data_IF_770788982922
#
_entry.id   IF_770788982922
#
_cell.length_a   1.000
_cell.length_b   1.000
_cell.length_c   1.000
_cell.angle_alpha   90.00
_cell.angle_beta   90.00
_cell.angle_gamma   90.00
#
_symmetry.space_group_name_H-M   'P 1'
#
loop_
_entity.id
_entity.type
_entity.pdbx_description
1 polymer ?
#
# COMPACT_ATOMS: atom_id res chain seq x y z
N UNK A 1 -27.66 23.08 -56.50
CA UNK A 1 -26.40 23.35 -57.23
C UNK A 1 -25.85 24.48 -56.56
N UNK A 2 -24.56 24.26 -55.16
CA UNK A 2 -23.67 25.21 -54.97
C UNK A 2 -22.16 24.47 -54.80
N UNK A 3 -21.03 24.43 -55.19
CA UNK A 3 -20.00 23.79 -55.14
C UNK A 3 -19.08 24.73 -54.04
N UNK A 4 -18.95 23.82 -52.85
CA UNK A 4 -17.90 23.81 -51.88
C UNK A 4 -16.99 23.41 -51.51
N UNK A 5 -15.54 24.34 -51.57
CA UNK A 5 -14.30 23.66 -52.04
C UNK A 5 -13.43 22.86 -50.92
N UNK A 6 -12.72 21.85 -51.45
CA UNK A 6 -11.87 21.08 -50.44
C UNK A 6 -10.61 22.10 -49.77
N UNK A 7 -10.76 22.00 -48.73
CA UNK A 7 -9.53 22.49 -47.71
C UNK A 7 -8.63 21.22 -46.88
N UNK A 8 -7.40 20.72 -47.80
CA UNK A 8 -6.62 20.31 -47.39
C UNK A 8 -5.97 20.68 -46.08
N UNK A 9 -5.88 19.96 -44.92
CA UNK A 9 -4.89 20.05 -43.96
C UNK A 9 -3.80 19.42 -43.82
N UNK A 10 -2.52 20.02 -44.20
CA UNK A 10 -1.35 19.59 -44.22
C UNK A 10 -1.38 18.80 -42.95
N UNK A 11 -0.93 17.96 -42.89
CA UNK A 11 -0.06 17.40 -41.19
C UNK A 11 1.25 17.57 -41.36
N UNK A 12 1.85 18.60 -40.41
CA UNK A 12 3.29 18.53 -39.85
C UNK A 12 3.74 17.73 -39.32
N UNK A 13 4.67 16.69 -39.22
CA UNK A 13 5.28 15.90 -38.41
C UNK A 13 6.14 17.12 -37.66
N UNK A 14 6.05 16.89 -36.30
CA UNK A 14 6.79 17.70 -35.55
C UNK A 14 7.49 16.38 -35.05
N UNK A 15 8.90 16.27 -35.03
CA UNK A 15 10.15 15.98 -34.94
C UNK A 15 10.44 15.59 -33.37
N UNK A 16 10.35 14.23 -32.63
CA UNK A 16 11.08 13.76 -32.02
C UNK A 16 12.72 14.47 -32.11
N UNK A 17 12.85 15.33 -30.49
CA UNK A 17 13.88 15.34 -30.10
C UNK A 17 14.27 14.58 -28.53
N UNK A 18 15.44 13.78 -29.14
CA UNK A 18 16.29 12.87 -28.49
C UNK A 18 16.51 13.20 -27.02
N UNK A 19 16.19 12.90 -25.70
CA UNK A 19 17.17 12.94 -24.60
C UNK A 19 18.04 12.00 -24.53
N UNK A 20 19.14 12.60 -24.76
CA UNK A 20 20.24 12.23 -24.13
C UNK A 20 20.68 10.98 -23.05
N UNK A 21 21.08 9.70 -23.16
CA UNK A 21 21.07 8.69 -21.90
C UNK A 21 22.29 9.42 -20.99
N UNK A 22 21.81 10.04 -19.57
CA UNK A 22 23.30 9.90 -19.25
C UNK A 22 23.45 8.98 -18.19
N UNK A 23 24.16 8.04 -19.20
CA UNK A 23 24.96 7.34 -17.88
C UNK A 23 26.01 7.33 -17.27
N UNK A 24 25.55 7.43 -15.69
CA UNK A 24 26.43 7.54 -14.32
C UNK A 24 26.63 6.10 -14.37
N UNK A 25 27.58 5.93 -14.93
CA UNK A 25 28.37 4.23 -14.16
C UNK A 25 28.82 4.52 -12.79
N UNK A 26 28.13 4.17 -12.06
CA UNK A 26 28.46 3.76 -10.82
C UNK A 26 29.54 2.45 -10.89
N UNK A 27 31.07 2.86 -10.49
CA UNK A 27 32.13 1.85 -10.32
C UNK A 27 31.57 1.10 -8.84
N UNK A 28 31.24 -0.38 -9.49
CA UNK A 28 31.48 -1.35 -8.09
C UNK A 28 32.71 -0.91 -7.52
N UNK A 29 33.27 -0.55 -6.25
CA UNK A 29 34.20 -1.12 -5.47
C UNK A 29 34.13 -2.42 -5.28
N UNK A 30 34.21 -3.25 -6.11
CA UNK A 30 34.36 -4.99 -5.85
C UNK A 30 36.00 -5.37 -6.19
N UNK A 31 37.00 -5.40 -5.41
CA UNK A 31 37.96 -5.79 -5.56
C UNK A 31 37.97 -7.67 -4.96
N UNK A 32 38.28 -8.70 -5.95
CA UNK A 32 38.11 -9.96 -5.75
C UNK A 32 39.24 -10.21 -4.38
N UNK A 33 38.94 -11.16 -3.64
CA UNK A 33 39.49 -11.46 -2.59
C UNK A 33 40.97 -12.60 -3.05
N UNK A 34 42.37 -12.21 -3.50
CA UNK A 34 43.25 -13.52 -3.76
C UNK A 34 43.77 -13.99 -2.33
N UNK A 35 43.93 -15.63 -2.32
CA UNK A 35 44.52 -15.88 -1.21
C UNK A 35 45.70 -16.17 -1.72
N UNK A 36 47.01 -15.48 -0.47
CA UNK A 36 48.09 -16.16 -0.66
C UNK A 36 49.35 -14.62 -1.35
N UNK A 37 49.70 -14.28 -0.65
CA UNK A 37 50.63 -12.92 -0.71
C UNK A 37 50.70 -12.28 0.80
N UNK A 38 52.05 -12.69 1.25
CA UNK A 38 52.91 -12.10 2.19
C UNK A 38 53.18 -10.27 1.41
N UNK A 39 52.60 -9.46 2.20
CA UNK A 39 52.32 -7.92 1.70
C UNK A 39 52.70 -7.44 2.98
N UNK A 40 53.41 -6.33 2.79
CA UNK A 40 53.58 -5.55 3.94
C UNK A 40 52.94 -4.78 4.43
N UNK A 41 52.46 -4.85 6.18
CA UNK A 41 51.80 -3.15 6.34
C UNK A 41 52.28 -2.30 6.21
N UNK A 42 51.47 -0.95 5.33
CA UNK A 42 51.62 0.15 5.35
C UNK A 42 50.70 0.76 5.87
N UNK A 43 50.66 1.62 6.91
CA UNK A 43 50.46 2.75 7.93
C UNK A 43 48.97 3.32 7.48
N UNK A 44 48.19 3.05 8.47
CA UNK A 44 46.96 3.36 8.96
C UNK A 44 47.58 4.54 9.70
N UNK A 45 46.93 5.95 9.31
CA UNK A 45 47.18 6.81 10.25
C UNK A 45 46.28 7.00 11.35
N UNK A 46 47.12 7.67 12.62
CA UNK A 46 47.06 7.66 13.71
C UNK A 46 46.06 8.55 14.17
N UNK A 47 44.75 7.60 14.83
CA UNK A 47 43.62 7.94 15.94
C UNK A 47 43.90 8.10 17.62
N UNK A 48 44.98 9.05 17.64
CA UNK A 48 45.19 9.41 19.39
C UNK A 48 44.44 10.49 19.42
N UNK A 49 43.07 10.61 20.17
CA UNK A 49 42.89 11.33 21.31
C UNK A 49 41.36 11.33 21.21
N UNK A 50 41.46 10.21 22.32
CA UNK A 50 40.27 11.04 23.24
C UNK A 50 39.68 10.22 24.72
N UNK A 51 40.02 10.73 25.88
CA UNK A 51 40.29 9.84 27.43
C UNK A 51 39.79 9.11 27.95
N UNK A 52 40.63 8.53 28.83
CA UNK A 52 40.23 7.24 29.28
C UNK A 52 39.29 7.03 30.77
N UNK A 53 37.94 6.63 30.73
CA UNK A 53 37.43 6.70 31.55
C UNK A 53 36.76 4.99 31.96
N UNK A 54 36.77 4.99 33.37
CA UNK A 54 35.56 3.51 34.17
C UNK A 54 35.66 2.49 33.20
N UNK A 55 36.81 1.38 33.83
CA UNK A 55 36.99 -0.21 34.06
C UNK A 55 36.09 -0.15 35.83
N UNK A 56 35.11 -1.17 35.65
CA UNK A 56 34.20 -1.48 36.13
C UNK A 56 34.51 -3.37 35.53
N UNK A 57 35.06 -4.31 36.53
CA UNK A 57 35.32 -5.84 36.65
C UNK A 57 33.52 -6.64 37.37
N UNK A 58 33.73 -7.89 36.64
CA UNK A 58 33.03 -8.75 36.60
C UNK A 58 31.67 -8.76 35.86
N UNK A 59 31.08 -9.98 35.56
CA UNK A 59 30.60 -10.92 35.99
C UNK A 59 30.77 -12.14 35.03
N UNK A 60 31.33 -13.10 35.05
CA UNK A 60 31.21 -14.60 34.81
C UNK A 60 30.33 -14.75 33.41
N UNK A 61 30.93 -15.35 32.54
CA UNK A 61 30.29 -16.32 31.27
C UNK A 61 29.61 -17.56 31.85
N UNK A 62 28.29 -17.78 31.82
CA UNK A 62 28.08 -19.09 32.46
C UNK A 62 27.62 -20.03 30.93
N UNK A 63 28.50 -20.99 30.78
CA UNK A 63 28.49 -22.02 29.95
C UNK A 63 27.70 -22.63 30.78
N UNK A 64 26.30 -23.45 29.92
CA UNK A 64 25.22 -24.42 31.01
C UNK A 64 24.40 -24.78 30.19
N UNK A 65 24.16 -25.79 29.40
CA UNK A 65 23.09 -27.06 29.95
C UNK A 65 21.83 -26.94 28.91
N UNK A 66 22.40 -28.15 27.81
CA UNK A 66 21.83 -29.07 26.68
C UNK A 66 20.50 -29.52 27.57
N UNK A 67 19.41 -29.32 27.30
CA UNK A 67 18.25 -29.29 27.46
C UNK A 67 17.47 -30.32 26.32
N UNK A 68 17.60 -32.04 26.73
CA UNK A 68 17.39 -33.24 26.13
C UNK A 68 15.54 -32.57 26.00
N UNK A 69 15.24 -32.78 24.54
CA UNK A 69 14.00 -33.60 23.85
C UNK A 69 12.47 -33.85 24.93
N UNK A 70 11.65 -33.24 24.95
CA UNK A 70 10.31 -34.22 25.20
C UNK A 70 9.12 -33.89 24.39
N UNK A 71 9.06 -34.36 23.02
CA UNK A 71 8.06 -34.31 21.89
C UNK A 71 6.90 -35.07 22.74
N UNK A 72 5.85 -34.30 22.94
CA UNK A 72 4.98 -35.08 23.36
C UNK A 72 4.18 -34.53 22.46
N UNK A 73 3.64 -35.79 21.68
CA UNK A 73 2.54 -35.67 20.57
C UNK A 73 1.20 -36.14 21.41
N UNK A 74 -0.01 -35.35 21.61
CA UNK A 74 -1.45 -35.77 21.97
C UNK A 74 -1.86 -36.09 20.97
N UNK A 75 -2.01 -36.91 19.90
CA UNK A 75 -3.13 -37.12 19.21
C UNK A 75 -4.21 -37.08 20.13
N UNK A 76 -5.67 -36.36 19.19
CA UNK A 76 -7.10 -36.44 20.35
C UNK A 76 -7.56 -36.83 18.56
N UNK A 77 -8.25 -37.96 18.19
CA UNK A 77 -9.32 -38.06 17.59
C UNK A 77 -10.70 -38.18 18.30
N UNK A 78 -11.90 -38.23 17.71
CA UNK A 78 -13.13 -38.55 18.40
C UNK A 78 -14.16 -37.20 18.44
N UNK A 79 -15.30 -37.26 18.05
CA UNK A 79 -15.84 -37.57 17.31
C UNK A 79 -17.15 -36.66 17.10
N UNK A 80 -17.95 -36.95 15.95
CA UNK A 80 -19.46 -36.90 15.75
C UNK A 80 -20.28 -35.99 16.76
N UNK A 81 -20.75 -35.10 16.46
CA UNK A 81 -22.95 -35.24 16.00
C UNK A 81 -22.96 -33.99 15.75
N UNK A 82 -23.58 -33.76 14.15
CA UNK A 82 -25.25 -33.57 14.22
C UNK A 82 -26.14 -32.61 14.55
N UNK A 83 -26.91 -32.01 13.40
CA UNK A 83 -28.30 -31.10 13.28
C UNK A 83 -28.31 -30.06 13.99
N UNK A 84 -28.34 -28.91 13.30
CA UNK A 84 -29.45 -28.17 13.56
C UNK A 84 -29.69 -27.20 12.54
N UNK A 85 -30.85 -27.64 11.37
CA UNK A 85 -31.56 -26.73 10.81
C UNK A 85 -32.14 -25.76 11.32
N UNK A 86 -32.40 -24.57 11.39
CA UNK A 86 -33.31 -23.30 11.81
C UNK A 86 -33.35 -22.41 9.83
N UNK A 87 -34.51 -23.16 9.16
CA UNK A 87 -35.44 -22.35 8.40
C UNK A 87 -36.10 -21.20 9.37
N UNK A 88 -36.23 -20.42 8.65
CA UNK A 88 -37.41 -19.39 8.81
C UNK A 88 -37.32 -18.32 7.38
N UNK A 89 -38.06 -19.08 6.21
CA UNK A 89 -38.09 -18.17 5.04
C UNK A 89 -39.08 -16.75 5.64
N UNK A 90 -38.70 -15.36 5.65
CA UNK A 90 -40.11 -14.76 5.37
C UNK A 90 -40.22 -13.78 3.78
N UNK A 91 -40.99 -14.12 3.50
CA UNK A 91 -41.89 -13.88 2.34
C UNK A 91 -41.57 -12.39 1.45
N UNK A 92 -41.65 -12.24 0.24
CA UNK A 92 -41.46 -11.39 -0.46
C UNK A 92 -43.09 -10.41 -0.15
N UNK A 93 -42.87 -8.83 -0.60
CA UNK A 93 -44.11 -8.10 -1.67
C UNK A 93 -42.94 -6.80 -1.61
N UNK A 94 -43.37 -6.76 -3.18
CA UNK A 94 -43.11 -5.33 -3.62
C UNK A 94 -44.37 -4.81 -4.05
N UNK A 95 -45.13 -3.99 -3.27
CA UNK A 95 -46.33 -2.88 -3.47
C UNK A 95 -45.91 -1.93 -4.62
N UNK A 96 -46.26 -2.12 -5.95
CA UNK A 96 -45.97 -1.00 -6.71
C UNK A 96 -47.42 -0.61 -6.76
N UNK A 97 -47.10 0.69 -6.36
CA UNK A 97 -48.27 1.66 -6.67
C UNK A 97 -47.29 3.02 -7.13
N UNK A 98 -48.27 2.88 -8.79
CA UNK A 98 -48.47 4.25 -9.44
C UNK A 98 -49.23 5.20 -9.19
N UNK A 99 -49.18 6.38 -9.19
CA UNK A 99 -49.96 7.85 -9.31
C UNK A 99 -48.85 8.68 -10.21
N UNK A 100 -49.71 8.95 -11.06
CA UNK A 100 -49.45 10.38 -11.86
C UNK A 100 -50.67 11.45 -11.12
N UNK A 101 -50.22 12.58 -10.98
CA UNK A 101 -49.95 13.57 -12.44
C UNK A 101 -49.99 14.92 -11.34
N UNK A 102 -49.30 15.91 -11.92
CA UNK A 102 -49.26 16.94 -11.76
C UNK A 102 -48.38 18.08 -12.60
N UNK A 103 -48.30 18.61 -14.06
CA UNK A 103 -47.64 19.61 -14.46
C UNK A 103 -48.44 20.82 -13.62
N UNK A 104 -47.39 22.18 -13.15
CA UNK A 104 -48.12 23.68 -13.77
C UNK A 104 -46.16 24.14 -13.76
N UNK A 105 -46.08 25.57 -14.05
CA UNK A 105 -45.37 26.49 -14.14
C UNK A 105 -44.48 26.91 -13.51
N UNK A 106 -43.19 26.89 -14.58
CA UNK A 106 -42.31 28.09 -14.27
C UNK A 106 -42.19 29.10 -12.90
N UNK A 107 -41.23 29.14 -12.45
CA UNK A 107 -40.66 30.47 -11.88
C UNK A 107 -38.70 30.54 -12.25
N UNK A 108 -38.34 30.95 -12.68
CA UNK A 108 -36.49 31.04 -12.98
C UNK A 108 -36.44 31.96 -11.58
N UNK A 109 -35.94 30.93 -9.96
CA UNK A 109 -34.94 32.14 -10.02
C UNK A 109 -33.49 31.83 -9.69
N UNK A 110 -32.79 32.70 -10.48
CA UNK A 110 -31.14 33.59 -10.07
C UNK A 110 -30.58 32.83 -10.45
N UNK A 111 -29.51 33.73 -11.74
CA UNK A 111 -28.15 33.19 -11.79
C UNK A 111 -27.35 33.14 -10.38
N UNK A 112 -27.51 31.79 -9.87
CA UNK A 112 -26.25 31.57 -8.86
C UNK A 112 -24.94 31.96 -9.24
N UNK A 113 -24.67 32.61 -8.73
CA UNK A 113 -22.96 33.41 -8.57
C UNK A 113 -22.24 31.93 -8.87
N UNK A 114 -21.41 31.68 -9.49
CA UNK A 114 -20.79 30.23 -9.66
C UNK A 114 -19.33 31.00 -8.61
N UNK A 115 -19.54 30.89 -7.54
CA UNK A 115 -18.43 30.92 -6.78
C UNK A 115 -17.33 29.81 -7.57
N UNK A 116 -15.74 30.32 -8.34
CA UNK A 116 -14.75 29.04 -8.30
C UNK A 116 -14.86 28.11 -7.51
N UNK A 117 -15.58 27.33 -7.68
CA UNK A 117 -15.54 25.71 -7.29
C UNK A 117 -14.32 25.78 -6.95
N UNK A 118 -13.46 25.37 -5.70
CA UNK A 118 -12.10 24.79 -5.94
C UNK A 118 -12.88 23.43 -6.35
N UNK A 119 -11.79 22.82 -7.69
CA UNK A 119 -11.84 21.40 -8.00
C UNK A 119 -11.20 21.07 -6.75
N UNK A 120 -11.52 19.71 -6.49
CA UNK A 120 -11.16 18.83 -5.56
C UNK A 120 -9.82 18.35 -6.06
N UNK A 121 -9.19 19.04 -5.54
CA UNK A 121 -7.59 18.32 -5.59
C UNK A 121 -7.47 17.04 -4.94
N UNK A 122 -8.19 16.19 -5.71
CA UNK A 122 -8.38 14.58 -6.18
C UNK A 122 -6.25 14.07 -5.06
N UNK A 123 -6.23 14.23 -3.99
CA UNK A 123 -5.36 13.86 -4.04
C UNK A 123 -4.78 12.19 -4.25
N UNK A 124 -4.01 11.72 -4.74
CA UNK A 124 -3.64 10.52 -5.86
C UNK A 124 -2.67 9.90 -4.42
N UNK A 125 -2.76 8.77 -4.78
CA UNK A 125 -2.00 7.99 -4.48
C UNK A 125 -1.03 7.35 -5.21
N UNK A 126 0.62 7.41 -4.42
CA UNK A 126 1.30 7.11 -5.44
C UNK A 126 2.84 6.43 -4.55
N UNK A 127 3.56 5.77 -5.33
CA UNK A 127 4.35 4.44 -4.91
C UNK A 127 5.33 5.22 -3.69
N UNK A 128 5.58 6.75 -3.85
CA UNK A 128 6.30 7.65 -2.86
C UNK A 128 5.15 7.81 -1.40
N UNK A 129 4.17 8.05 -1.55
CA UNK A 129 3.03 8.56 -0.52
C UNK A 129 1.61 9.00 -1.09
N UNK A 130 1.15 9.77 0.40
CA UNK A 130 -0.15 10.42 -0.34
C UNK A 130 -0.20 11.38 0.44
N UNK A 131 -0.28 12.57 0.08
CA UNK A 131 -0.30 14.11 1.13
C UNK A 131 0.61 14.66 1.55
N UNK A 132 0.90 14.70 2.71
CA UNK A 132 1.74 14.62 3.17
C UNK A 132 2.84 13.47 4.05
N UNK A 133 2.10 12.10 3.91
CA UNK A 133 2.87 10.91 4.29
C UNK A 133 3.51 10.77 3.24
N UNK A 134 4.62 10.54 3.45
CA UNK A 134 5.87 9.51 2.49
C UNK A 134 6.54 8.41 3.20
N UNK A 135 6.32 7.16 1.78
CA UNK A 135 6.92 5.64 2.56
C UNK A 135 7.90 5.98 2.77
N UNK A 136 8.89 5.17 3.93
CA UNK A 136 10.23 5.28 4.74
C UNK A 136 10.60 6.87 5.32
N UNK A 137 9.84 8.02 5.36
CA UNK A 137 9.85 9.22 6.20
C UNK A 137 8.77 8.81 7.63
N UNK A 138 8.98 9.43 8.85
CA UNK A 138 8.13 9.81 9.89
C UNK A 138 7.37 10.23 9.56
N UNK A 139 5.92 10.11 10.10
CA UNK A 139 4.57 11.27 9.66
C UNK A 139 4.85 12.46 10.17
N UNK A 140 4.46 13.39 9.25
CA UNK A 140 4.92 15.04 9.43
C UNK A 140 4.52 15.40 10.76
N UNK A 141 4.59 16.10 11.75
CA UNK A 141 4.04 16.44 13.25
C UNK A 141 2.92 17.85 12.33
N UNK A 142 3.20 18.38 11.43
CA UNK A 142 1.97 19.41 10.79
C UNK A 142 1.49 18.32 9.88
N UNK A 143 1.05 17.42 9.70
CA UNK A 143 0.49 16.74 8.42
C UNK A 143 -0.98 16.54 9.44
N UNK A 144 -1.88 16.12 8.88
CA UNK A 144 -3.38 15.64 9.48
C UNK A 144 -4.22 14.58 9.70
N UNK A 145 -2.66 13.90 9.74
CA UNK A 145 -2.80 12.28 9.96
C UNK A 145 -2.01 12.23 11.39
N UNK A 146 -2.77 11.72 12.66
CA UNK A 146 -2.85 11.49 13.89
C UNK A 146 -2.38 9.91 14.19
N UNK A 147 -1.24 9.53 14.80
CA UNK A 147 -0.93 8.54 15.00
C UNK A 147 -1.61 8.33 16.24
N UNK A 148 -1.76 6.65 16.24
CA UNK A 148 -2.50 5.99 17.72
C UNK A 148 -1.86 4.94 18.04
N UNK A 149 -1.66 4.40 18.93
CA UNK A 149 -0.66 3.99 19.67
C UNK A 149 -0.49 2.17 19.14
N UNK A 150 0.56 1.73 19.95
CA UNK A 150 0.47 0.40 19.42
C UNK A 150 -0.66 -0.82 20.05
N UNK A 151 -1.54 -1.04 18.91
CA UNK A 151 -2.51 -2.38 19.51
C UNK A 151 -1.83 -3.16 20.13
N UNK A 152 -0.67 -3.59 20.36
CA UNK A 152 0.22 -4.63 20.78
C UNK A 152 0.80 -4.42 22.11
N UNK A 153 0.85 -4.57 23.31
CA UNK A 153 2.32 -3.91 24.43
C UNK A 153 3.56 -4.43 24.02
N UNK A 154 4.34 -3.49 23.99
CA UNK A 154 5.59 -3.53 23.72
C UNK A 154 5.70 -4.03 21.95
N UNK A 155 4.92 -3.85 21.36
CA UNK A 155 5.17 -3.59 19.69
C UNK A 155 5.73 -1.57 19.26
N UNK A 156 6.05 -1.23 18.14
CA UNK A 156 6.77 -0.60 18.06
C UNK A 156 5.58 0.26 16.37
N UNK A 157 4.74 -0.96 15.95
CA UNK A 157 3.47 -0.49 15.17
C UNK A 157 2.55 0.32 15.76
N UNK A 158 2.98 1.54 14.98
CA UNK A 158 1.38 2.27 15.52
C UNK A 158 0.77 3.01 14.07
N UNK A 159 -0.79 3.23 13.89
CA UNK A 159 -1.50 3.30 13.02
C UNK A 159 -1.88 4.72 13.30
N UNK A 160 -1.69 5.40 11.93
CA UNK A 160 -1.62 7.08 11.84
C UNK A 160 -3.09 7.04 10.79
N UNK A 161 -3.83 7.88 11.42
CA UNK A 161 -5.46 8.16 10.25
C UNK A 161 -5.76 9.57 10.39
N UNK A 162 -6.38 10.04 9.12
CA UNK A 162 -6.71 11.36 9.22
C UNK A 162 -8.23 11.49 8.38
N UNK A 163 -9.18 12.35 9.55
CA UNK A 163 -10.59 12.24 9.41
C UNK A 163 -10.41 13.02 7.42
N UNK A 164 -9.83 14.01 6.86
CA UNK A 164 -9.24 14.07 5.31
C UNK A 164 -9.60 13.08 4.92
N UNK A 165 -8.63 12.10 5.20
CA UNK A 165 -8.72 11.13 4.38
C UNK A 165 -9.21 9.74 5.31
N UNK A 166 -10.66 9.48 4.71
CA UNK A 166 -11.12 8.80 5.15
C UNK A 166 -11.32 7.27 4.67
N UNK A 167 -11.10 6.22 5.41
CA UNK A 167 -10.62 4.82 5.12
C UNK A 167 -9.29 4.53 4.38
N UNK A 168 -8.26 5.91 4.74
CA UNK A 168 -7.26 5.60 4.60
C UNK A 168 -6.20 4.93 6.00
N UNK A 169 -4.97 4.68 6.32
CA UNK A 169 -4.48 4.13 7.14
C UNK A 169 -3.04 4.16 7.04
N UNK A 170 -1.87 5.04 7.72
CA UNK A 170 -0.43 4.86 7.94
C UNK A 170 -0.23 3.68 8.57
N UNK A 171 0.32 2.71 8.30
CA UNK A 171 1.77 2.08 9.14
C UNK A 171 2.82 2.44 9.37
N UNK A 172 2.93 2.33 10.50
CA UNK A 172 4.60 3.40 11.20
C UNK A 172 4.76 2.34 12.10
N UNK A 173 6.15 1.86 11.84
CA UNK A 173 6.80 0.83 12.36
C UNK A 173 8.66 1.73 12.86
N UNK A 174 8.94 2.09 14.47
CA UNK A 174 10.10 2.09 14.04
C UNK A 174 10.36 3.19 13.73
N UNK A 175 8.34 4.51 13.84
CA UNK A 175 8.92 5.46 14.08
C UNK A 175 9.06 6.20 12.18
N UNK A 176 9.11 5.16 11.34
CA UNK A 176 8.91 5.46 9.85
C UNK A 176 7.48 4.36 9.45
N UNK A 177 6.85 5.59 8.65
CA UNK A 177 5.64 4.91 7.92
C UNK A 177 6.00 3.84 6.81
N UNK A 178 5.56 2.91 6.85
CA UNK A 178 6.00 1.48 6.17
C UNK A 178 5.06 1.26 5.18
N UNK A 179 3.50 1.28 4.97
CA UNK A 179 2.65 1.35 4.52
C UNK A 179 1.69 2.15 4.31
N UNK A 180 1.00 2.71 3.02
CA UNK A 180 -0.44 2.88 3.45
C UNK A 180 -1.40 2.25 2.75
N UNK A 181 -2.26 2.09 3.61
CA UNK A 181 -3.76 1.01 3.16
C UNK A 181 -4.68 1.78 2.86
N UNK A 182 -5.29 1.85 1.54
CA UNK A 182 -6.71 2.74 1.07
C UNK A 182 -7.92 1.76 1.26
N UNK A 183 -8.52 1.31 1.83
CA UNK A 183 -9.85 0.85 1.85
C UNK A 183 -11.30 1.05 1.32
N UNK A 184 -12.16 0.34 1.64
CA UNK A 184 -13.15 0.71 1.24
C UNK A 184 -14.09 1.68 1.88
N UNK A 185 -14.75 2.90 1.05
CA UNK A 185 -15.62 4.28 1.47
C UNK A 185 -14.55 5.04 1.68
N UNK A 186 -13.02 5.09 1.19
CA UNK A 186 -11.92 5.83 0.50
C UNK A 186 -12.42 6.37 -0.97
N UNK A 187 -12.20 7.65 -1.28
CA UNK A 187 -12.03 8.61 -2.64
C UNK A 187 -11.04 8.41 -3.60
N UNK A 188 -9.75 8.22 -2.68
CA UNK A 188 -8.02 7.84 -3.24
C UNK A 188 -8.03 6.36 -3.82
N UNK A 189 -7.30 7.41 -5.31
CA UNK A 189 -6.97 6.39 -6.38
C UNK A 189 -5.70 6.75 -6.71
N UNK A 190 -5.22 5.49 -7.51
CA UNK A 190 -4.02 5.85 -8.32
C UNK A 190 -4.25 6.61 -9.18
N UNK A 191 -3.31 7.03 -9.66
CA UNK A 191 -3.66 8.44 -11.43
C UNK A 191 -4.29 7.41 -12.57
N UNK A 192 -4.22 6.03 -12.28
CA UNK A 192 -4.65 5.08 -13.62
C UNK A 192 -6.27 5.41 -13.07
N UNK A 193 -7.00 5.96 -12.10
CA UNK A 193 -8.37 5.82 -11.62
C UNK A 193 -8.57 4.37 -11.08
N UNK A 194 -7.54 3.53 -10.68
CA UNK A 194 -7.61 2.72 -10.06
C UNK A 194 -7.53 2.44 -8.21
N UNK A 195 -8.98 2.30 -7.51
CA UNK A 195 -9.05 2.64 -5.87
C UNK A 195 -10.06 1.44 -5.49
N UNK A 196 -10.30 1.60 -4.26
CA UNK A 196 -11.25 0.52 -3.66
C UNK A 196 -12.08 0.40 -4.22
N UNK A 197 -13.07 -0.48 -4.52
CA UNK A 197 -14.36 -1.20 -5.88
C UNK A 197 -13.96 -1.22 -7.02
N UNK A 198 -12.59 -1.07 -7.65
CA UNK A 198 -11.77 -1.41 -8.98
C UNK A 198 -12.53 -2.56 -8.73
N UNK A 199 -12.57 -2.91 -10.36
CA UNK A 199 -12.47 -5.08 -10.57
C UNK A 199 -11.03 -5.42 -10.81
N UNK A 200 -10.97 -6.44 -10.42
CA UNK A 200 -9.95 -7.58 -10.99
C UNK A 200 -9.33 -7.30 -12.62
N UNK A 201 -10.12 -6.91 -13.47
CA UNK A 201 -9.61 -6.84 -14.69
C UNK A 201 -9.50 -5.49 -15.17
N UNK A 202 -9.83 -4.20 -14.51
CA UNK A 202 -9.39 -2.95 -14.60
C UNK A 202 -8.12 -2.74 -13.68
N UNK A 203 -7.78 -3.46 -13.21
CA UNK A 203 -6.57 -3.53 -12.18
C UNK A 203 -5.61 -4.42 -13.39
N UNK A 204 -6.06 -5.41 -14.03
CA UNK A 204 -5.02 -6.33 -15.09
C UNK A 204 -5.21 -5.25 -15.96
N UNK A 205 -5.71 -4.68 -16.18
CA UNK A 205 -5.65 -3.41 -17.51
C UNK A 205 -4.69 -2.46 -17.60
N UNK A 206 -4.94 -1.89 -16.29
CA UNK A 206 -3.85 -0.59 -15.78
C UNK A 206 -2.48 -1.35 -15.33
N UNK A 207 -2.62 -2.73 -15.01
CA UNK A 207 -0.90 -2.76 -14.82
C UNK A 207 -0.34 -4.35 -14.71
N UNK A 208 -0.40 -4.46 -15.77
CA UNK A 208 -0.22 -5.72 -16.89
C UNK A 208 1.26 -6.39 -15.73
N UNK A 209 1.77 -7.76 -15.65
CA UNK A 209 2.63 -8.29 -14.79
C UNK A 209 2.50 -8.18 -13.38
N UNK A 210 1.41 -7.98 -12.63
CA UNK A 210 1.19 -7.95 -11.38
C UNK A 210 1.24 -9.73 -11.06
N UNK A 211 2.02 -10.00 -10.25
CA UNK A 211 2.03 -11.30 -9.34
C UNK A 211 0.94 -11.82 -8.74
N UNK A 212 0.16 -13.07 -8.69
CA UNK A 212 -1.02 -13.12 -8.27
C UNK A 212 -0.69 -14.35 -7.21
N UNK A 213 -0.80 -13.93 -6.17
CA UNK A 213 -0.50 -15.09 -4.86
C UNK A 213 -2.51 -15.30 -4.09
N UNK A 214 -2.73 -16.81 -3.59
CA UNK A 214 -3.91 -16.93 -2.99
C UNK A 214 -3.93 -15.91 -1.58
N UNK A 215 -5.30 -15.50 -1.03
CA UNK A 215 -5.81 -14.75 0.37
C UNK A 215 -4.94 -15.59 0.96
N UNK A 216 -5.19 -14.79 2.41
CA UNK A 216 -4.84 -16.14 3.46
C UNK A 216 -5.56 -16.33 4.35
N UNK A 217 -7.06 -16.17 4.09
CA UNK A 217 -8.28 -16.31 5.04
C UNK A 217 -9.36 -16.48 4.18
N UNK A 218 -9.54 -15.92 2.88
CA UNK A 218 -10.53 -16.43 1.77
C UNK A 218 -10.01 -16.87 0.61
N UNK A 219 -10.79 -18.21 0.25
CA UNK A 219 -11.02 -18.81 -0.90
C UNK A 219 -11.33 -18.03 -2.07
N UNK A 220 -11.10 -18.88 -3.05
CA UNK A 220 -11.11 -18.33 -4.23
C UNK A 220 -12.66 -17.88 -4.62
N UNK A 221 -12.58 -16.62 -5.56
CA UNK A 221 -11.20 -16.01 -5.96
C UNK A 221 -10.42 -14.89 -5.54
N UNK A 222 -10.57 -14.88 -4.47
CA UNK A 222 -9.64 -14.16 -3.47
C UNK A 222 -8.23 -13.84 -3.60
N UNK A 223 -7.98 -12.75 -3.70
CA UNK A 223 -6.10 -12.68 -4.03
C UNK A 223 -5.79 -11.88 -3.75
N UNK A 224 -4.45 -12.16 -3.90
CA UNK A 224 -3.94 -10.88 -3.83
C UNK A 224 -2.90 -10.49 -5.30
N UNK A 225 -2.94 -9.43 -5.85
CA UNK A 225 -2.26 -8.59 -7.01
C UNK A 225 -1.09 -7.95 -6.73
N UNK A 226 0.21 -7.96 -6.90
CA UNK A 226 1.35 -7.40 -6.06
C UNK A 226 2.16 -6.76 -7.47
N UNK A 227 2.75 -5.73 -7.56
CA UNK A 227 3.95 -4.99 -8.09
C UNK A 227 4.95 -5.88 -7.79
N UNK A 228 5.87 -6.88 -9.25
CA UNK A 228 7.20 -7.31 -8.94
C UNK A 228 8.23 -6.63 -8.98
N UNK A 229 9.18 -6.92 -8.28
CA UNK A 229 10.46 -5.75 -8.59
C UNK A 229 10.93 -5.28 -6.78
N UNK A 230 11.89 -4.41 -6.78
CA UNK A 230 11.89 -3.55 -5.40
C UNK A 230 11.20 -2.55 -4.83
N UNK A 231 11.83 -2.24 -3.24
CA UNK A 231 10.39 -1.34 -2.81
C UNK A 231 10.46 0.27 -3.39
N UNK A 232 9.88 0.78 -2.63
CA UNK A 232 8.21 0.78 -2.43
C UNK A 232 7.35 -0.09 -3.87
N UNK A 233 6.24 -0.74 -3.30
CA UNK A 233 5.76 -1.55 -4.09
C UNK A 233 4.28 -1.24 -3.89
N UNK A 234 3.12 -1.40 -4.95
CA UNK A 234 1.85 -1.50 -4.99
C UNK A 234 1.28 -2.94 -4.90
N UNK A 235 0.21 -3.07 -3.82
CA UNK A 235 -0.44 -4.11 -3.42
C UNK A 235 -2.14 -3.72 -3.59
N UNK A 236 -2.62 -4.97 -4.59
CA UNK A 236 -4.06 -5.22 -3.94
C UNK A 236 -4.64 -6.70 -3.63
N UNK A 237 -5.73 -6.09 -2.37
CA UNK A 237 -6.35 -6.88 -1.98
C UNK A 237 -7.40 -7.16 -2.89
N UNK A 238 -7.43 -8.06 -3.72
CA UNK A 238 -9.33 -8.77 -4.44
C UNK A 238 -9.94 -9.56 -3.77
N UNK A 239 -11.45 -8.52 -3.16
CA UNK A 239 -12.30 -10.09 -2.34
C UNK A 239 -12.80 -11.00 -3.26
N UNK A 240 -13.82 -11.44 -2.29
CA UNK A 240 -14.38 -12.96 -3.38
C UNK A 240 -15.90 -12.19 -4.59
N UNK A 241 -15.77 -11.01 -4.72
CA UNK A 241 -16.76 -10.41 -5.40
C UNK A 241 -16.00 -10.13 -6.62
N UNK A 242 -14.49 -10.07 -6.91
CA UNK A 242 -13.41 -9.42 -8.18
C UNK A 242 -13.37 -8.40 -7.86
N UNK A 243 -13.68 -7.69 -6.76
CA UNK A 243 -13.01 -6.21 -6.58
C UNK A 243 -12.27 -6.03 -5.49
N UNK A 244 -11.15 -4.52 -6.06
CA UNK A 244 -10.13 -4.55 -4.55
C UNK A 244 -11.31 -4.34 -3.54
N UNK A 245 -10.93 -4.95 -2.34
CA UNK A 245 -11.18 -4.14 -1.17
C UNK A 245 -9.88 -3.36 -0.56
N UNK A 246 -8.93 -3.59 -0.61
CA UNK A 246 -7.83 -3.09 -0.63
C UNK A 246 -6.62 -2.79 -1.28
N UNK A 247 -6.18 -1.26 -1.05
CA UNK A 247 -4.79 -1.19 -2.25
C UNK A 247 -4.26 -0.28 -1.14
N UNK A 248 -2.55 -1.17 -1.63
CA UNK A 248 -1.32 -0.77 -0.41
C UNK A 248 0.17 -0.07 -1.23
N UNK A 249 0.57 0.41 -0.93
CA UNK A 249 1.86 1.11 -1.05
C UNK A 249 2.27 1.20 -0.19
N UNK A 250 3.78 0.14 -0.06
CA UNK A 250 4.91 -0.16 1.10
C UNK A 250 5.79 -0.23 1.00
N UNK A 251 7.10 -0.74 1.58
CA UNK A 251 8.12 -1.65 1.57
C UNK A 251 7.43 -2.94 2.03
N UNK A 252 8.32 -3.93 1.79
CA UNK A 252 8.51 -5.45 2.38
C UNK A 252 9.61 -5.36 3.80
N UNK A 253 8.69 -5.95 4.57
CA UNK A 253 7.48 -7.27 4.63
C UNK A 253 6.17 -6.50 5.03
N UNK A 254 6.10 -5.56 5.32
CA UNK A 254 5.38 -4.60 5.82
C UNK A 254 3.95 -4.92 4.79
N UNK A 255 3.77 -4.22 3.42
CA UNK A 255 3.30 -4.54 2.62
C UNK A 255 2.61 -5.69 2.56
N UNK A 256 2.99 -7.23 2.87
CA UNK A 256 2.67 -8.07 2.72
C UNK A 256 1.96 -8.62 4.07
N UNK A 257 2.03 -7.59 4.98
CA UNK A 257 1.26 -7.91 6.15
C UNK A 257 -0.41 -8.22 5.95
N UNK A 258 -0.82 -9.69 6.53
CA UNK A 258 -2.06 -9.28 5.76
C UNK A 258 -3.06 -8.37 7.02
N UNK A 259 -2.60 -8.70 8.48
CA UNK A 259 -3.29 -7.44 9.18
C UNK A 259 -2.52 -6.45 9.45
N UNK A 260 -3.15 -5.09 9.88
CA UNK A 260 -2.35 -4.09 10.21
C UNK A 260 -1.32 -4.03 11.59
N UNK A 261 -0.86 -2.90 12.21
CA UNK A 261 -0.73 -3.06 13.58
C UNK A 261 -1.29 -3.95 14.58
N UNK A 262 -1.22 -5.42 14.98
CA UNK A 262 -1.94 -5.96 15.75
C UNK A 262 -2.73 -6.72 16.04
#
# INVERSE_FOLDING_TARGET
MPQGDGSARKVTHGRAQGYAKGVFAHEPCARPFQPGGAGRLRDCPDLRHLPQGGLSPGTACRRGGSGLMRTLTLASAAALALLSACSSGEEANPEAGASATATDAATPPGAASSLPGASPTVTMLTLDGLGDLTIGAPVPETSSFAQHGAQAPGSSCTIATSPDYPGVEGMVEVGQLRRIAVSQGSSVQLMEGIGAGSTEEEVRAAFPGFREEPHKYEEAPAKYLTQPGEDPRLRFEIGRDGKVRNMFVGVMPQLAYVESCG
#
